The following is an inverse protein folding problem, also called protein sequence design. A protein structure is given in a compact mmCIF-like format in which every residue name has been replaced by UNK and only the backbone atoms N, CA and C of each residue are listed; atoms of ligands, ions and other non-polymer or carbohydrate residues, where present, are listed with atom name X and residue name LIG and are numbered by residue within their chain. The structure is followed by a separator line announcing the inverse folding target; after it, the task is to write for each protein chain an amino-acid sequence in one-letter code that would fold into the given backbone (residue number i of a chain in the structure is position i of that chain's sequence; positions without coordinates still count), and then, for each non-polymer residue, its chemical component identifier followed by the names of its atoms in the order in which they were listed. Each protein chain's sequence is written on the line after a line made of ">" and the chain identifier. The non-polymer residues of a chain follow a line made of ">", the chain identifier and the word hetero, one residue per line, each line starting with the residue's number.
data_IF_502686478892
#
_entry.id   IF_502686478892
#
_cell.length_a   1.000
_cell.length_b   1.000
_cell.length_c   1.000
_cell.angle_alpha   90.00
_cell.angle_beta   90.00
_cell.angle_gamma   90.00
#
_symmetry.space_group_name_H-M   'P 1'
#
loop_
_entity.id
_entity.type
_entity.pdbx_description
1 polymer ?
#
# COMPACT_ATOMS: atom_id res chain seq x y z
N UNK A 1 9.89 -13.49 -36.98
CA UNK A 1 9.41 -14.50 -36.19
C UNK A 1 10.68 -14.28 -34.47
N UNK A 2 9.81 -14.27 -33.97
CA UNK A 2 10.18 -14.18 -32.49
C UNK A 2 10.70 -15.08 -31.71
N UNK A 3 11.76 -14.77 -31.00
CA UNK A 3 12.56 -15.93 -30.02
C UNK A 3 11.18 -16.72 -29.47
N UNK A 4 10.49 -16.17 -28.78
CA UNK A 4 8.79 -16.89 -28.53
C UNK A 4 8.44 -17.58 -29.17
N UNK A 5 8.23 -17.87 -30.07
CA UNK A 5 7.75 -18.89 -31.31
C UNK A 5 8.96 -19.92 -31.16
N UNK A 6 9.76 -20.07 -31.35
CA UNK A 6 10.52 -21.28 -31.52
C UNK A 6 10.71 -22.49 -29.75
N UNK A 7 10.33 -21.51 -28.83
CA UNK A 7 10.60 -22.07 -27.71
C UNK A 7 8.60 -22.90 -27.37
N UNK A 8 8.39 -22.27 -28.11
CA UNK A 8 6.35 -22.98 -27.94
C UNK A 8 6.33 -24.35 -27.91
N UNK A 9 6.95 -25.39 -29.21
CA UNK A 9 6.71 -26.31 -29.60
C UNK A 9 7.11 -27.61 -28.71
N UNK A 10 7.14 -27.30 -27.43
CA UNK A 10 7.48 -28.22 -26.54
C UNK A 10 7.20 -27.85 -24.86
N UNK A 11 6.54 -27.05 -24.34
CA UNK A 11 5.50 -26.78 -23.48
C UNK A 11 4.62 -26.49 -23.26
N UNK A 12 3.71 -26.51 -22.36
CA UNK A 12 2.43 -25.97 -22.35
C UNK A 12 2.25 -24.04 -22.35
N UNK A 13 1.34 -23.87 -22.90
CA UNK A 13 0.84 -22.52 -23.05
C UNK A 13 0.58 -21.72 -21.68
N UNK A 14 0.86 -20.90 -20.94
CA UNK A 14 0.49 -19.93 -20.40
C UNK A 14 -1.18 -19.03 -20.37
N UNK A 15 -2.05 -18.84 -19.79
CA UNK A 15 -3.23 -18.04 -20.34
C UNK A 15 -2.90 -16.79 -21.31
N UNK A 16 -3.24 -16.59 -22.37
CA UNK A 16 -2.53 -15.63 -23.34
C UNK A 16 -3.04 -14.27 -22.58
N UNK A 17 -3.30 -14.06 -21.48
CA UNK A 17 -3.41 -12.32 -20.60
C UNK A 17 -1.85 -12.50 -19.78
N UNK A 18 -1.47 -13.46 -19.52
CA UNK A 18 -0.11 -13.52 -19.31
C UNK A 18 0.67 -14.12 -19.72
N UNK A 19 0.79 -14.33 -21.10
CA UNK A 19 1.82 -14.10 -22.45
C UNK A 19 2.70 -12.81 -22.76
N UNK A 20 2.07 -11.84 -22.49
CA UNK A 20 2.87 -10.24 -22.85
C UNK A 20 3.08 -9.61 -21.41
N UNK A 21 2.42 -10.11 -20.48
CA UNK A 21 2.85 -9.09 -19.07
C UNK A 21 4.22 -9.03 -18.74
N UNK A 22 4.14 -7.73 -18.11
CA UNK A 22 5.95 -7.57 -17.47
C UNK A 22 5.25 -7.59 -15.73
N UNK A 23 6.60 -8.58 -15.46
CA UNK A 23 6.31 -9.13 -13.91
C UNK A 23 6.74 -7.86 -13.33
N UNK A 24 5.68 -8.06 -12.15
CA UNK A 24 6.03 -6.85 -11.01
C UNK A 24 7.17 -6.81 -10.51
N UNK A 25 7.72 -6.46 -10.42
CA UNK A 25 9.41 -6.69 -9.78
C UNK A 25 9.82 -5.64 -8.69
N UNK A 26 10.51 -6.09 -7.79
CA UNK A 26 11.12 -4.95 -7.20
C UNK A 26 12.63 -5.28 -6.40
N UNK A 27 13.58 -4.51 -6.59
CA UNK A 27 15.01 -4.87 -6.06
C UNK A 27 15.13 -5.29 -4.64
N UNK A 28 15.01 -6.68 -4.18
CA UNK A 28 14.46 -7.34 -2.35
C UNK A 28 15.87 -7.25 -1.75
N UNK A 29 17.10 -7.33 -3.01
CA UNK A 29 18.23 -8.46 -2.41
C UNK A 29 19.37 -6.85 -1.82
N UNK A 30 20.21 -7.29 -0.82
CA UNK A 30 21.40 -6.56 -1.08
C UNK A 30 20.62 -5.15 0.09
N UNK A 31 19.99 -5.45 1.01
CA UNK A 31 19.40 -4.13 1.68
C UNK A 31 19.15 -4.04 2.99
N UNK A 32 19.71 -4.68 3.70
CA UNK A 32 19.61 -5.29 5.25
C UNK A 32 20.70 -4.61 6.24
N UNK A 33 21.64 -3.91 5.56
CA UNK A 33 22.89 -3.22 5.67
C UNK A 33 22.90 -1.84 5.54
N UNK A 34 21.19 -1.73 4.68
CA UNK A 34 21.72 -0.30 4.54
C UNK A 34 20.57 1.02 5.43
N UNK A 35 20.36 1.96 4.57
CA UNK A 35 19.19 2.99 5.57
C UNK A 35 18.34 2.90 4.33
N UNK A 36 17.01 2.17 4.84
CA UNK A 36 16.16 1.63 3.98
C UNK A 36 14.72 2.28 3.65
N UNK A 37 14.55 3.86 2.47
CA UNK A 37 13.96 4.65 2.47
C UNK A 37 13.05 5.10 1.04
N UNK A 38 13.43 3.43 0.69
CA UNK A 38 13.05 2.82 -0.83
C UNK A 38 11.66 2.25 -0.85
N UNK A 39 10.94 1.68 0.44
CA UNK A 39 9.64 0.76 0.31
C UNK A 39 8.86 0.93 1.80
N UNK A 40 8.79 2.55 2.08
CA UNK A 40 8.01 2.96 2.99
C UNK A 40 7.75 1.92 4.14
N UNK A 41 9.04 1.21 4.59
CA UNK A 41 8.98 0.45 5.72
C UNK A 41 9.10 1.21 7.09
N UNK A 42 8.77 0.56 8.22
CA UNK A 42 9.02 1.28 9.58
C UNK A 42 10.61 0.97 9.48
N UNK A 43 11.55 2.22 9.96
CA UNK A 43 12.84 2.06 9.53
C UNK A 43 13.38 1.57 10.98
N UNK A 44 12.54 1.47 12.33
CA UNK A 44 12.62 0.83 13.43
C UNK A 44 12.25 -0.39 13.44
N UNK A 45 11.41 -1.14 12.69
CA UNK A 45 11.07 -2.51 13.02
C UNK A 45 10.04 -2.82 13.96
N UNK A 46 9.52 -3.88 14.52
CA UNK A 46 8.67 -4.28 15.23
C UNK A 46 9.41 -3.82 16.76
N UNK A 47 8.01 -3.58 17.33
CA UNK A 47 8.19 -3.15 19.41
C UNK A 47 8.89 -4.84 19.80
N UNK A 48 9.43 -4.27 20.88
CA UNK A 48 10.07 -5.22 21.74
C UNK A 48 8.72 -6.36 21.88
N UNK A 49 7.92 -5.66 22.18
CA UNK A 49 6.76 -6.68 22.78
C UNK A 49 6.56 -8.16 21.53
N UNK A 50 6.31 -7.47 20.22
CA UNK A 50 5.92 -8.07 19.28
C UNK A 50 7.48 -9.25 19.27
N UNK A 51 8.65 -8.94 19.47
CA UNK A 51 9.84 -9.76 19.06
C UNK A 51 9.62 -10.55 20.17
N UNK A 52 9.07 -10.65 21.75
CA UNK A 52 9.21 -11.09 22.45
C UNK A 52 7.65 -12.56 21.96
N UNK A 53 6.65 -11.93 21.99
CA UNK A 53 5.89 -12.89 21.26
C UNK A 53 6.27 -13.69 20.08
N UNK A 54 7.42 -13.33 19.29
CA UNK A 54 7.58 -14.05 18.31
C UNK A 54 8.54 -15.84 18.85
N UNK A 55 9.17 -15.23 19.77
CA UNK A 55 10.34 -15.70 20.79
C UNK A 55 9.60 -17.04 21.42
N UNK A 56 8.18 -16.51 21.87
CA UNK A 56 7.73 -17.16 22.47
C UNK A 56 7.07 -18.53 21.96
N UNK A 57 7.04 -18.64 20.43
CA UNK A 57 6.08 -19.25 19.86
C UNK A 57 7.12 -21.35 19.84
N UNK A 58 5.85 -21.71 20.37
CA UNK A 58 6.12 -23.08 20.80
C UNK A 58 6.35 -24.27 19.42
N UNK A 59 6.78 -24.69 19.40
CA UNK A 59 6.76 -26.26 18.25
C UNK A 59 5.28 -26.56 18.04
N UNK A 60 4.28 -26.50 18.46
CA UNK A 60 2.63 -26.86 18.52
C UNK A 60 2.57 -25.55 17.34
N UNK A 61 2.66 -24.81 17.39
CA UNK A 61 2.40 -23.43 17.16
C UNK A 61 2.50 -23.36 15.54
N UNK A 62 3.80 -24.04 15.26
CA UNK A 62 4.80 -24.23 14.13
C UNK A 62 4.18 -25.10 13.55
N UNK A 63 3.80 -26.06 14.03
CA UNK A 63 3.20 -27.97 13.61
C UNK A 63 1.89 -27.73 13.11
N UNK A 64 1.14 -26.92 13.53
CA UNK A 64 -0.65 -26.92 13.36
C UNK A 64 -0.83 -26.07 12.85
N UNK A 65 -1.79 -25.85 11.98
CA UNK A 65 -2.67 -24.43 11.15
C UNK A 65 -2.93 -23.75 11.77
N UNK A 66 -2.44 -22.09 11.21
CA UNK A 66 -3.04 -21.22 12.29
C UNK A 66 -4.39 -21.33 12.63
N UNK A 67 -4.82 -20.37 13.86
CA UNK A 67 -6.59 -20.49 14.53
C UNK A 67 -6.23 -18.45 14.51
N UNK A 68 -7.54 -18.11 13.28
CA UNK A 68 -7.31 -16.58 13.49
C UNK A 68 -8.34 -16.16 14.30
N UNK A 69 -9.16 -16.95 15.06
CA UNK A 69 -10.72 -16.45 15.67
C UNK A 69 -10.47 -15.38 16.68
N UNK A 70 -9.17 -15.70 17.42
CA UNK A 70 -8.41 -14.70 18.55
C UNK A 70 -8.10 -13.41 17.73
N UNK A 71 -7.35 -13.02 17.00
CA UNK A 71 -7.02 -12.05 15.85
C UNK A 71 -8.03 -11.47 15.54
N UNK A 72 -9.03 -12.57 14.94
CA UNK A 72 -10.53 -11.69 14.43
C UNK A 72 -11.22 -11.34 15.38
N UNK A 73 -11.62 -11.43 16.60
CA UNK A 73 -12.04 -10.69 17.84
C UNK A 73 -11.43 -9.77 18.33
N UNK A 74 -9.97 -9.30 18.16
CA UNK A 74 -9.38 -8.33 18.65
C UNK A 74 -9.27 -7.84 17.87
N UNK A 75 -8.92 -7.18 17.18
CA UNK A 75 -9.68 -6.44 15.34
C UNK A 75 -11.26 -5.90 15.46
N UNK A 76 -12.09 -6.89 15.65
CA UNK A 76 -13.28 -6.62 15.70
C UNK A 76 -13.54 -5.62 17.02
N UNK A 77 -13.15 -5.98 17.84
CA UNK A 77 -13.40 -4.94 19.40
C UNK A 77 -12.79 -4.01 19.53
N UNK A 78 -10.87 -3.35 18.83
CA UNK A 78 -10.21 -2.67 19.46
C UNK A 78 -9.40 -2.51 18.31
N UNK A 79 -9.40 -2.27 17.05
CA UNK A 79 -8.53 -1.71 15.81
C UNK A 79 -8.78 -0.22 15.89
N UNK A 80 -10.49 0.01 16.40
CA UNK A 80 -10.50 1.27 16.41
C UNK A 80 -11.81 1.78 17.81
N UNK A 81 -11.22 2.53 18.11
CA UNK A 81 -11.67 2.74 20.02
C UNK A 81 -13.13 3.05 19.77
N UNK A 82 -13.22 3.90 18.85
CA UNK A 82 -14.84 4.61 18.33
C UNK A 82 -15.79 3.10 17.94
N UNK A 83 -15.55 2.18 17.09
CA UNK A 83 -15.85 1.56 16.59
C UNK A 83 -15.64 0.05 16.57
N UNK A 84 -16.59 -0.92 17.06
CA UNK A 84 -16.35 -2.27 16.70
C UNK A 84 -17.15 -3.09 15.32
N UNK A 85 -16.63 -3.53 14.91
CA UNK A 85 -17.03 -4.55 13.83
C UNK A 85 -17.48 -5.91 13.97
N UNK A 86 -18.22 -6.87 13.05
CA UNK A 86 -18.49 -7.25 13.22
C UNK A 86 -17.02 -8.35 12.61
N UNK A 87 -17.12 -9.87 13.22
CA UNK A 87 -15.62 -10.94 12.70
C UNK A 87 -16.12 -11.23 11.53
N UNK A 88 -17.38 -11.32 10.93
CA UNK A 88 -17.57 -11.36 9.08
C UNK A 88 -17.43 -10.14 8.55
N UNK A 89 -16.95 -8.57 9.24
CA UNK A 89 -17.05 -8.02 8.15
C UNK A 89 -15.51 -8.01 7.83
N UNK A 90 -14.68 -9.01 8.21
CA UNK A 90 -13.31 -8.62 8.47
C UNK A 90 -12.50 -9.84 7.76
N UNK A 91 -11.39 -9.69 6.53
CA UNK A 91 -10.80 -10.73 6.02
C UNK A 91 -9.53 -10.76 6.63
N UNK A 92 -8.98 -11.87 6.82
CA UNK A 92 -7.42 -11.78 7.16
C UNK A 92 -6.29 -12.46 5.91
N UNK A 93 -5.48 -11.93 5.43
CA UNK A 93 -4.80 -12.30 3.97
C UNK A 93 -3.06 -12.26 4.61
N UNK A 94 -2.52 -12.98 3.71
CA UNK A 94 -1.24 -12.81 3.75
C UNK A 94 -0.30 -11.34 2.78
N UNK A 95 -0.33 -10.21 3.67
CA UNK A 95 -0.26 -9.01 3.51
C UNK A 95 -1.55 -8.48 2.53
N UNK A 96 -1.64 -6.90 2.45
CA UNK A 96 -2.60 -6.37 1.96
C UNK A 96 -2.56 -6.55 0.02
N UNK A 97 -1.07 -7.36 -0.92
CA UNK A 97 -1.35 -7.74 -2.12
C UNK A 97 -1.80 -8.53 -2.42
N UNK A 98 -2.07 -9.88 -1.44
CA UNK A 98 -3.08 -11.09 -1.21
C UNK A 98 -4.24 -10.48 -1.26
N UNK A 99 -4.61 -9.73 -0.01
CA UNK A 99 -6.03 -9.05 -0.52
C UNK A 99 -6.44 -8.32 -1.48
N UNK A 100 -5.65 -7.86 -2.57
CA UNK A 100 -5.91 -6.96 -3.52
C UNK A 100 -6.17 -8.17 -4.42
N UNK A 101 -5.28 -8.82 -4.45
CA UNK A 101 -4.66 -9.91 -5.51
C UNK A 101 -6.66 -10.60 -5.14
N UNK A 102 -6.83 -11.15 -4.29
CA UNK A 102 -8.44 -11.91 -4.11
C UNK A 102 -9.67 -11.07 -4.11
N UNK A 103 -9.61 -9.67 -3.92
CA UNK A 103 -10.73 -8.96 -4.58
C UNK A 103 -10.57 -8.69 -5.99
N UNK A 104 -9.49 -8.66 -6.81
CA UNK A 104 -9.67 -8.80 -8.27
C UNK A 104 -10.29 -10.58 -8.46
N UNK A 105 -9.97 -11.36 -8.27
CA UNK A 105 -10.53 -12.64 -8.11
C UNK A 105 -11.00 -13.04 -8.58
N UNK A 106 -12.03 -12.30 -6.83
CA UNK A 106 -13.69 -12.54 -6.70
C UNK A 106 -14.76 -11.63 -7.75
N UNK A 107 -14.10 -10.25 -8.05
CA UNK A 107 -14.84 -9.35 -8.92
C UNK A 107 -14.26 -9.04 -9.81
N UNK A 108 -13.00 -9.51 -10.62
CA UNK A 108 -12.59 -9.12 -11.79
C UNK A 108 -13.39 -10.11 -12.81
N UNK A 109 -14.12 -9.10 -13.51
CA UNK A 109 -14.48 -9.95 -15.21
C UNK A 109 -13.19 -9.47 -16.05
N UNK A 110 -13.53 -10.64 -17.04
CA UNK A 110 -12.44 -10.68 -18.52
C UNK A 110 -13.16 -8.97 -19.03
N UNK A 111 -13.25 -8.11 -19.72
CA UNK A 111 -13.78 -7.15 -20.84
C UNK A 111 -14.33 -6.33 -19.73
N UNK A 112 -14.35 -6.17 -18.36
CA UNK A 112 -15.12 -5.40 -17.34
C UNK A 112 -14.14 -4.10 -17.15
N UNK A 113 -14.82 -3.74 -16.33
CA UNK A 113 -14.15 -1.79 -16.30
C UNK A 113 -13.47 -1.89 -15.05
N UNK A 114 -11.97 -1.99 -14.98
CA UNK A 114 -11.30 -1.54 -13.99
C UNK A 114 -10.99 0.01 -13.85
N UNK A 115 -11.17 0.66 -12.82
CA UNK A 115 -10.80 2.64 -12.72
C UNK A 115 -10.03 2.49 -11.73
N UNK A 116 -8.95 3.45 -11.29
CA UNK A 116 -8.32 4.28 -10.59
C UNK A 116 -7.21 5.20 -11.12
N UNK A 117 -6.45 5.95 -10.45
CA UNK A 117 -6.00 7.07 -10.46
C UNK A 117 -4.34 6.34 -11.59
N UNK A 118 -4.09 7.42 -11.79
CA UNK A 118 -2.77 7.62 -11.97
C UNK A 118 -1.93 8.75 -11.62
N UNK A 119 -0.45 8.61 -11.36
CA UNK A 119 -0.05 7.42 -11.00
C UNK A 119 -0.61 6.85 -9.88
N UNK A 120 -0.63 5.70 -9.37
CA UNK A 120 -0.96 4.87 -7.71
C UNK A 120 0.13 3.87 -7.58
N UNK A 121 -0.27 3.13 -7.39
CA UNK A 121 -0.12 1.65 -6.92
C UNK A 121 0.47 0.82 -7.90
N UNK A 122 1.47 0.52 -7.93
CA UNK A 122 1.74 -0.32 -9.30
C UNK A 122 1.09 -1.57 -9.62
N UNK A 123 1.10 -2.63 -8.37
CA UNK A 123 0.24 -3.81 -8.42
C UNK A 123 -0.94 -4.35 -8.86
N UNK A 124 -1.83 -2.48 -8.46
CA UNK A 124 -3.40 -3.23 -9.28
C UNK A 124 -2.83 -3.40 -10.84
N UNK A 125 -2.49 -3.02 -11.78
CA UNK A 125 -2.34 -2.91 -12.77
C UNK A 125 -2.67 -4.65 -13.37
N UNK A 126 -1.26 -5.30 -12.90
CA UNK A 126 -0.67 -6.78 -13.11
C UNK A 126 -2.31 -7.80 -12.46
N UNK A 127 -2.96 -6.56 -11.49
CA UNK A 127 -4.12 -7.62 -11.12
C UNK A 127 -5.19 -7.68 -11.93
N UNK A 128 -5.46 -6.80 -12.23
CA UNK A 128 -6.32 -6.29 -13.09
C UNK A 128 -6.02 -6.87 -15.11
N UNK A 129 -5.14 -7.16 -15.02
CA UNK A 129 -4.53 -7.73 -16.72
C UNK A 129 -4.25 -9.10 -16.37
N UNK A 130 -4.48 -10.23 -15.45
CA UNK A 130 -4.31 -11.42 -15.07
C UNK A 130 -5.99 -11.71 -15.33
N UNK A 131 -7.08 -10.61 -14.71
CA UNK A 131 -8.57 -10.81 -14.84
C UNK A 131 -8.79 -10.35 -16.47
N UNK A 132 -8.35 -9.87 -17.35
CA UNK A 132 -8.47 -9.14 -18.98
C UNK A 132 -9.53 -8.27 -18.68
N UNK A 133 -9.06 -7.35 -17.47
CA UNK A 133 -10.20 -6.06 -17.75
C UNK A 133 -9.65 -4.80 -18.70
N UNK A 134 -10.86 -4.08 -18.24
CA UNK A 134 -10.07 -2.87 -19.39
C UNK A 134 -9.73 -1.65 -18.16
N UNK A 135 -8.78 -1.11 -18.17
CA UNK A 135 -8.33 -0.11 -17.48
C UNK A 135 -8.45 1.04 -17.48
N UNK A 136 -8.83 1.89 -16.91
CA UNK A 136 -9.23 3.33 -17.39
C UNK A 136 -8.58 3.87 -15.98
N UNK A 137 -7.86 4.95 -15.83
CA UNK A 137 -7.38 5.97 -15.20
C UNK A 137 -7.83 7.58 -15.64
N UNK A 138 -7.77 8.21 -13.80
CA UNK A 138 -7.81 9.18 -14.26
C UNK A 138 -6.32 10.30 -13.19
N UNK A 139 -5.93 10.93 -14.31
CA UNK A 139 -4.56 11.83 -13.80
C UNK A 139 -4.94 12.85 -12.17
N UNK A 140 -4.19 13.11 -11.67
CA UNK A 140 -4.00 14.04 -10.32
C UNK A 140 -4.12 15.01 -11.14
N UNK A 141 -3.94 16.01 -10.46
CA UNK A 141 -4.55 17.83 -10.88
C UNK A 141 -3.32 18.81 -10.31
N UNK A 142 -2.69 19.27 -11.50
CA UNK A 142 -1.72 20.38 -10.88
C UNK A 142 -0.49 19.74 -10.15
N UNK A 143 0.38 20.37 -9.59
CA UNK A 143 1.41 20.12 -8.99
C UNK A 143 1.65 19.78 -7.83
N UNK A 144 0.17 20.08 -7.25
CA UNK A 144 0.36 19.19 -5.73
C UNK A 144 -1.04 17.94 -6.06
N UNK A 145 -1.09 17.28 -7.40
CA UNK A 145 -1.64 16.38 -6.79
C UNK A 145 -3.14 15.98 -6.63
N UNK A 146 -3.84 16.94 -6.73
CA UNK A 146 -4.95 16.96 -6.09
C UNK A 146 -6.05 15.29 -6.97
N UNK A 147 -6.74 15.08 -6.10
CA UNK A 147 -7.72 14.07 -6.51
C UNK A 147 -8.66 14.60 -7.53
N UNK A 148 -8.90 14.48 -8.64
CA UNK A 148 -9.36 14.31 -9.96
C UNK A 148 -11.06 14.26 -9.70
N UNK A 149 -11.47 14.50 -8.84
CA UNK A 149 -12.56 14.16 -8.51
C UNK A 149 -13.99 14.27 -9.14
N UNK A 150 -13.92 15.45 -10.15
CA UNK A 150 -15.18 15.50 -11.26
C UNK A 150 -14.86 14.55 -12.17
N UNK A 151 -13.55 14.61 -12.68
CA UNK A 151 -13.34 13.36 -13.47
C UNK A 151 -13.86 11.57 -13.47
N UNK A 152 -13.04 11.65 -12.13
CA UNK A 152 -13.94 10.31 -11.17
C UNK A 152 -14.61 10.00 -11.35
N UNK A 153 -15.76 10.88 -10.87
CA UNK A 153 -17.33 10.90 -10.56
C UNK A 153 -17.88 10.90 -11.91
N UNK A 154 -17.70 11.40 -12.94
CA UNK A 154 -18.04 11.51 -14.69
C UNK A 154 -17.56 9.93 -15.37
N UNK A 155 -16.59 9.27 -14.94
CA UNK A 155 -16.07 7.91 -15.30
C UNK A 155 -17.35 7.26 -14.67
N UNK A 156 -17.17 6.96 -13.52
CA UNK A 156 -17.99 6.18 -12.38
C UNK A 156 -19.56 6.17 -13.47
N UNK A 157 -20.01 7.20 -13.89
CA UNK A 157 -21.56 7.21 -14.22
C UNK A 157 -21.29 7.20 -15.74
N UNK A 158 -20.68 7.31 -16.52
CA UNK A 158 -20.32 6.85 -17.73
C UNK A 158 -19.95 5.16 -18.02
N UNK A 159 -19.01 4.83 -17.52
CA UNK A 159 -18.56 3.61 -17.91
C UNK A 159 -18.70 2.80 -16.83
N UNK A 160 -19.52 2.92 -15.71
CA UNK A 160 -20.17 2.06 -14.65
C UNK A 160 -18.75 0.66 -14.54
N UNK A 161 -17.48 1.34 -13.84
CA UNK A 161 -16.92 0.08 -13.66
C UNK A 161 -17.26 -0.74 -12.61
N UNK A 162 -16.95 -1.84 -13.08
CA UNK A 162 -17.26 -3.15 -11.88
C UNK A 162 -15.95 -3.16 -10.40
N UNK A 163 -14.84 -2.54 -10.48
CA UNK A 163 -13.62 -2.69 -9.87
C UNK A 163 -13.37 -0.77 -9.85
N UNK A 164 -13.25 -0.63 -9.00
CA UNK A 164 -12.66 0.77 -8.46
C UNK A 164 -11.28 0.91 -7.27
N UNK A 165 -10.33 1.16 -7.60
CA UNK A 165 -9.15 1.19 -6.72
C UNK A 165 -8.78 2.45 -6.58
N UNK A 166 -8.75 2.99 -4.53
CA UNK A 166 -8.40 4.12 -4.33
C UNK A 166 -7.45 4.12 -3.32
N UNK A 167 -6.03 4.29 -3.79
CA UNK A 167 -4.92 4.19 -2.51
C UNK A 167 -5.10 5.75 -2.06
N UNK A 168 -5.28 5.42 -0.88
CA UNK A 168 -5.52 6.99 0.07
C UNK A 168 -5.31 6.83 1.97
N UNK A 169 -3.92 7.46 1.77
CA UNK A 169 -3.03 8.21 1.13
C UNK A 169 -2.73 7.74 -0.24
N UNK A 170 -2.33 8.44 -1.38
CA UNK A 170 -1.97 7.52 -2.78
C UNK A 170 -0.18 7.16 -3.21
N UNK A 171 0.23 6.21 -2.96
CA UNK A 171 1.57 5.81 -3.28
C UNK A 171 1.79 5.90 -4.93
N UNK A 172 2.36 6.63 -5.40
CA UNK A 172 3.75 7.45 -4.28
C UNK A 172 3.43 9.14 -4.21
N UNK A 173 2.33 9.53 -4.36
CA UNK A 173 1.64 11.16 -4.62
C UNK A 173 1.36 11.50 -3.12
N UNK A 174 0.95 10.69 -2.37
CA UNK A 174 0.46 10.85 -0.87
C UNK A 174 -0.79 11.92 -1.02
N UNK A 175 -1.47 11.98 -1.95
CA UNK A 175 -2.65 12.61 -1.98
C UNK A 175 -3.93 11.65 -1.26
N UNK A 176 -4.58 12.69 -1.14
CA UNK A 176 -5.82 12.08 0.35
C UNK A 176 -7.01 12.57 0.19
N UNK A 177 -7.74 11.47 -0.36
CA UNK A 177 -9.55 11.76 -0.69
C UNK A 177 -9.87 11.41 1.06
N UNK A 178 -10.83 12.84 1.27
CA UNK A 178 -11.42 12.80 2.88
C UNK A 178 -12.62 11.44 2.34
N UNK A 179 -12.92 10.88 3.58
CA UNK A 179 -13.90 10.11 4.05
C UNK A 179 -15.59 10.24 3.08
N UNK A 180 -15.71 11.16 3.79
CA UNK A 180 -17.03 11.80 2.81
C UNK A 180 -17.20 11.80 1.56
N UNK A 181 -16.02 12.18 0.83
CA UNK A 181 -16.09 12.01 -0.65
C UNK A 181 -16.06 10.69 -1.16
N UNK A 182 -15.57 10.17 -0.50
CA UNK A 182 -15.50 8.23 -0.91
C UNK A 182 -16.07 7.93 -0.49
N UNK A 183 -17.21 8.17 0.51
CA UNK A 183 -19.05 7.54 0.37
C UNK A 183 -19.67 8.16 -0.66
N UNK A 184 -19.37 9.49 -0.75
CA UNK A 184 -20.43 10.26 -2.09
C UNK A 184 -19.67 9.29 -3.86
N UNK A 185 -18.65 8.66 -3.91
CA UNK A 185 -18.51 8.17 -4.58
C UNK A 185 -19.21 6.72 -4.82
N UNK A 186 -19.56 6.10 -3.86
CA UNK A 186 -19.80 4.68 -3.37
C UNK A 186 -21.26 4.73 -3.97
N UNK A 187 -21.88 6.10 -3.69
CA UNK A 187 -23.55 5.95 -4.26
C UNK A 187 -23.59 6.48 -5.78
N UNK A 188 -22.56 6.96 -6.17
CA UNK A 188 -23.23 6.83 -7.84
C UNK A 188 -23.35 5.60 -7.90
N UNK A 189 -22.64 4.57 -8.37
CA UNK A 189 -23.21 3.42 -8.88
C UNK A 189 -22.84 2.18 -7.68
N UNK A 190 -24.15 1.62 -7.05
CA UNK A 190 -24.13 0.65 -6.17
C UNK A 190 -23.96 -0.45 -6.60
N UNK A 191 -23.24 -1.21 -7.61
CA UNK A 191 -22.64 -2.21 -8.61
C UNK A 191 -21.49 -2.24 -9.05
N UNK A 192 -20.83 -0.71 -8.55
CA UNK A 192 -19.34 -0.64 -8.63
C UNK A 192 -18.66 -1.35 -7.15
N UNK A 193 -17.72 -2.57 -6.87
CA UNK A 193 -16.90 -2.32 -6.08
C UNK A 193 -15.54 -1.26 -5.77
N UNK A 194 -16.00 -0.33 -4.89
CA UNK A 194 -15.08 0.41 -4.44
C UNK A 194 -13.88 0.11 -3.13
N UNK A 195 -13.00 -0.11 -3.48
CA UNK A 195 -11.45 -0.48 -3.10
C UNK A 195 -10.90 0.53 -2.16
N UNK A 196 -10.54 1.07 -0.92
CA UNK A 196 -9.66 1.79 -0.51
C UNK A 196 -8.60 1.37 0.50
N UNK A 197 -7.30 1.49 -0.61
CA UNK A 197 -6.08 1.20 0.03
C UNK A 197 -5.73 1.76 0.88
N UNK A 198 -6.22 1.42 2.63
CA UNK A 198 -5.12 2.81 3.20
C UNK A 198 -4.63 2.47 4.44
N UNK A 199 -3.33 1.79 3.44
CA UNK A 199 -2.26 1.15 3.97
C UNK A 199 -1.18 2.67 4.92
N UNK A 200 -1.62 3.54 4.00
CA UNK A 200 -0.60 4.76 4.90
C UNK A 200 -1.57 5.70 5.84
N UNK A 201 -3.01 5.22 5.92
CA UNK A 201 -3.54 6.48 6.55
C UNK A 201 -3.38 6.33 7.99
N UNK A 202 -2.78 5.73 8.99
CA UNK A 202 -1.95 6.18 10.44
C UNK A 202 -1.04 7.27 10.11
N UNK A 203 -0.71 7.87 9.42
CA UNK A 203 0.57 9.66 8.84
C UNK A 203 -0.11 9.86 8.82
N UNK A 204 -1.71 9.95 7.97
CA UNK A 204 -2.23 11.07 7.51
C UNK A 204 -3.70 11.31 8.80
N UNK A 205 -4.10 10.39 9.81
CA UNK A 205 -5.45 10.66 10.68
C UNK A 205 -6.49 10.48 10.36
N UNK A 206 -6.62 9.94 8.85
CA UNK A 206 -8.06 10.33 8.25
C UNK A 206 -8.56 8.71 7.47
N UNK A 207 -9.26 8.12 7.93
CA UNK A 207 -9.51 6.68 7.81
C UNK A 207 -11.25 6.49 7.68
N UNK A 208 -11.50 5.88 6.52
CA UNK A 208 -13.15 5.79 6.49
C UNK A 208 -13.61 4.71 7.05
N UNK A 209 -12.94 3.50 7.63
CA UNK A 209 -13.13 2.83 9.45
C UNK A 209 -14.43 3.01 10.40
N UNK A 210 -13.86 4.78 10.75
CA UNK A 210 -14.16 4.83 12.00
C UNK A 210 -15.61 5.44 11.61
N UNK A 211 -15.94 5.81 10.73
CA UNK A 211 -17.40 6.75 9.84
C UNK A 211 -18.47 5.57 9.61
N UNK A 212 -17.78 5.10 8.66
CA UNK A 212 -18.26 4.12 7.73
C UNK A 212 -19.57 2.77 8.12
N UNK A 213 -20.57 2.43 7.86
CA UNK A 213 -21.68 1.63 8.16
C UNK A 213 -21.55 0.78 6.54
N UNK A 214 -21.04 -0.50 6.77
CA UNK A 214 -21.30 -1.53 5.82
C UNK A 214 -22.73 -1.99 5.45
N UNK A 215 -23.70 -1.61 6.11
CA UNK A 215 -24.75 -2.13 6.39
C UNK A 215 -25.59 -1.40 5.27
N UNK A 216 -25.04 0.14 5.57
CA UNK A 216 -25.65 1.11 4.53
C UNK A 216 -24.55 1.18 3.32
N UNK A 217 -23.49 0.98 3.67
CA UNK A 217 -22.62 1.29 2.30
C UNK A 217 -22.01 -0.02 1.78
N UNK A 218 -22.86 -0.98 1.02
CA UNK A 218 -22.44 -2.14 1.19
C UNK A 218 -21.03 -2.33 0.04
N UNK A 219 -20.78 -1.70 -0.81
CA UNK A 219 -20.41 -1.61 -2.04
C UNK A 219 -18.74 -1.03 -1.68
N UNK A 220 -18.35 -0.84 -0.27
CA UNK A 220 -17.10 -0.55 -0.24
C UNK A 220 -15.99 -1.55 0.74
N UNK A 221 -14.71 -1.67 0.35
CA UNK A 221 -13.99 -3.02 0.60
C UNK A 221 -12.77 -1.68 1.19
N UNK A 222 -12.63 -1.73 2.41
CA UNK A 222 -11.37 -1.23 3.12
C UNK A 222 -9.85 -1.81 3.28
N UNK A 223 -9.06 -1.66 2.70
CA UNK A 223 -7.90 -2.45 3.08
C UNK A 223 -6.76 -1.92 3.79
N UNK A 224 -6.10 -2.84 5.16
CA UNK A 224 -5.34 -2.17 5.96
C UNK A 224 -3.95 -2.76 6.16
N UNK A 225 -2.84 -2.50 6.83
CA UNK A 225 -1.92 -3.73 7.11
C UNK A 225 -1.23 -3.32 8.02
N UNK A 226 -0.52 -3.67 8.96
CA UNK A 226 0.69 -4.03 9.68
C UNK A 226 2.34 -3.33 9.73
N UNK A 227 2.07 -3.34 7.99
CA UNK A 227 4.01 -3.48 7.37
C UNK A 227 4.07 -1.94 7.64
N UNK A 228 3.43 -1.28 7.43
CA UNK A 228 3.89 0.40 7.58
C UNK A 228 4.46 1.13 8.86
N UNK A 229 3.29 0.51 10.33
CA UNK A 229 3.50 1.16 10.70
C UNK A 229 3.54 0.50 12.09
N UNK A 230 3.50 -1.01 12.53
CA UNK A 230 3.63 -1.70 13.16
C UNK A 230 5.40 -2.74 12.88
N UNK A 231 5.89 -2.58 11.60
CA UNK A 231 7.31 -2.66 11.31
C UNK A 231 6.98 -4.49 11.12
N UNK A 232 5.89 -4.90 10.40
CA UNK A 232 5.32 -6.30 10.42
C UNK A 232 5.52 -6.56 8.72
N UNK A 233 6.28 -5.80 7.60
CA UNK A 233 6.04 -6.13 6.55
C UNK A 233 6.94 -7.38 5.77
N UNK A 234 7.73 -7.74 6.75
CA UNK A 234 8.29 -9.31 6.09
C UNK A 234 7.40 -10.47 7.01
N UNK A 235 6.61 -10.28 7.73
CA UNK A 235 5.94 -11.51 8.41
C UNK A 235 4.16 -11.28 7.45
N UNK A 236 4.12 -10.17 6.68
CA UNK A 236 2.78 -10.72 5.68
C UNK A 236 1.31 -10.40 6.52
N UNK A 237 1.00 -9.55 6.70
CA UNK A 237 -0.49 -9.38 7.12
C UNK A 237 -0.95 -8.24 6.56
N UNK A 238 -2.44 -8.44 6.32
CA UNK A 238 -3.40 -7.42 5.98
C UNK A 238 -4.59 -7.78 6.20
N UNK A 239 -5.38 -6.97 6.28
CA UNK A 239 -6.97 -6.87 6.96
C UNK A 239 -7.68 -6.12 5.90
N UNK A 240 -8.84 -7.04 5.21
CA UNK A 240 -9.89 -5.95 4.61
C UNK A 240 -11.24 -6.16 5.44
N UNK A 241 -11.64 -4.81 5.32
CA UNK A 241 -13.12 -4.45 6.19
C UNK A 241 -13.73 -4.16 5.21
N UNK A 242 -15.41 -5.08 5.03
CA UNK A 242 -16.44 -4.60 4.06
C UNK A 242 -17.28 -5.41 4.95
N UNK A 243 -18.62 -4.78 4.09
CA UNK A 243 -20.27 -5.98 3.84
C UNK A 243 -19.43 -7.12 4.52
N UNK A 244 -20.31 -8.21 5.25
CA UNK A 244 -19.94 -9.53 5.68
C UNK A 244 -20.28 -10.27 4.17
N UNK A 245 -21.40 -10.18 3.57
CA UNK A 245 -21.22 -10.92 2.03
C UNK A 245 -20.39 -10.26 1.18
N UNK A 246 -19.58 -9.01 0.98
CA UNK A 246 -18.26 -9.01 0.36
C UNK A 246 -17.87 -9.32 0.88
N UNK A 247 -17.03 -9.96 1.83
CA UNK A 247 -16.07 -10.62 2.80
C UNK A 247 -15.71 -12.00 2.57
N UNK A 248 -17.04 -12.86 2.75
CA UNK A 248 -17.47 -14.03 2.40
C UNK A 248 -17.25 -14.26 0.81
N UNK A 249 -17.59 -13.64 0.04
CA UNK A 249 -16.76 -14.01 -1.49
C UNK A 249 -15.22 -13.67 -1.74
N UNK A 250 -14.43 -12.98 -0.71
CA UNK A 250 -13.54 -12.61 -1.24
C UNK A 250 -12.76 -14.15 -0.37
N UNK A 251 -13.09 -14.15 0.24
CA UNK A 251 -12.65 -15.43 1.24
C UNK A 251 -12.77 -16.77 0.68
N UNK A 252 -14.05 -16.55 -0.56
CA UNK A 252 -13.47 -17.94 -1.53
C UNK A 252 -12.50 -18.37 -2.17
N UNK A 253 -11.82 -17.30 -3.05
CA UNK A 253 -10.77 -17.43 -3.45
C UNK A 253 -9.35 -17.76 -2.96
N UNK A 254 -9.76 -17.47 -1.85
CA UNK A 254 -8.42 -17.56 -1.05
C UNK A 254 -8.04 -18.90 0.14
N UNK A 255 -6.68 -19.60 0.33
CA UNK A 255 -7.21 -20.31 1.05
C UNK A 255 -7.20 -20.53 2.34
N UNK A 256 -7.24 -21.52 2.62
CA UNK A 256 -8.19 -21.51 4.68
C UNK A 256 -7.16 -21.45 5.49
N UNK A 257 -5.59 -21.46 5.19
CA UNK A 257 -4.36 -21.02 5.88
C UNK A 257 -3.46 -20.25 5.22
N UNK A 258 -4.30 -18.94 4.44
CA UNK A 258 -3.30 -18.02 4.02
C UNK A 258 -2.14 -17.36 4.94
N UNK A 259 -2.68 -16.84 5.94
CA UNK A 259 -1.96 -16.16 7.11
C UNK A 259 -1.11 -17.04 8.07
N UNK A 260 0.42 -17.35 7.81
CA UNK A 260 1.09 -18.17 8.89
C UNK A 260 1.08 -17.64 10.60
N UNK A 261 1.09 -18.66 11.12
CA UNK A 261 1.47 -18.37 12.78
C UNK A 261 1.98 -17.49 13.47
N UNK A 262 3.01 -16.82 12.84
CA UNK A 262 3.91 -15.58 13.33
C UNK A 262 3.57 -14.81 12.77
N UNK A 263 2.74 -14.70 11.76
CA UNK A 263 1.98 -13.29 11.38
C UNK A 263 0.60 -12.95 13.07
N UNK A 264 -0.07 -13.85 12.75
CA UNK A 264 -0.99 -14.27 13.69
C UNK A 264 -0.41 -13.79 15.18
N UNK A 265 0.07 -14.16 15.44
CA UNK A 265 0.86 -13.90 16.86
C UNK A 265 1.24 -12.43 16.63
N UNK A 266 2.23 -12.53 15.83
CA UNK A 266 2.94 -10.66 15.70
C UNK A 266 1.63 -9.38 15.78
N UNK A 267 1.06 -9.87 14.64
CA UNK A 267 -0.33 -8.95 14.49
C UNK A 267 -1.27 -8.79 15.93
N UNK A 268 -1.39 -9.84 16.90
CA UNK A 268 -2.07 -9.40 18.04
C UNK A 268 -1.16 -8.85 18.89
N UNK A 269 -0.13 -9.05 19.02
CA UNK A 269 1.08 -8.44 20.11
C UNK A 269 0.94 -6.82 19.65
N UNK A 270 1.19 -6.35 18.06
CA UNK A 270 1.39 -5.28 17.67
C UNK A 270 0.40 -4.52 18.09
N UNK A 271 -1.34 -5.09 17.70
CA UNK A 271 -2.48 -4.82 17.94
C UNK A 271 -2.65 -4.06 19.36
N UNK A 272 -1.89 -5.06 20.62
CA UNK A 272 -2.24 -4.77 22.11
C UNK A 272 -1.48 -3.85 22.52
N UNK A 273 0.09 -3.58 21.56
CA UNK A 273 1.06 -2.20 21.56
C UNK A 273 0.47 -0.90 21.00
N UNK A 274 -0.48 -0.24 21.02
CA UNK A 274 -0.54 1.26 20.37
C UNK A 274 0.37 2.01 20.55
N UNK A 275 0.59 2.10 21.96
CA UNK A 275 1.88 3.14 22.08
C UNK A 275 3.24 2.81 21.18
N UNK A 276 3.56 2.02 20.97
CA UNK A 276 4.11 1.55 19.84
C UNK A 276 4.14 2.77 18.51
N UNK A 277 3.05 2.28 18.19
CA UNK A 277 2.51 2.23 16.56
C UNK A 277 2.65 4.06 16.78
N UNK A 278 2.23 4.64 17.70
CA UNK A 278 1.45 5.96 17.86
C UNK A 278 3.12 6.69 17.67
N UNK A 279 3.50 6.17 18.47
CA UNK A 279 5.28 6.94 19.22
C UNK A 279 5.99 7.07 17.74
N UNK A 280 5.84 5.70 17.08
CA UNK A 280 6.41 5.91 15.74
C UNK A 280 5.77 6.46 14.26
N UNK A 281 4.43 6.65 14.45
CA UNK A 281 3.72 7.67 13.46
C UNK A 281 4.32 9.00 13.60
N UNK A 282 4.16 9.69 15.73
CA UNK A 282 4.74 10.44 15.81
C UNK A 282 6.01 11.20 14.90
N UNK A 283 6.82 10.52 15.35
CA UNK A 283 8.69 10.53 15.16
C UNK A 283 8.40 10.74 13.54
N UNK A 284 8.03 9.77 12.92
CA UNK A 284 7.82 10.22 11.34
C UNK A 284 7.36 11.27 11.04
N UNK A 285 6.22 12.02 11.61
CA UNK A 285 5.66 13.25 11.68
C UNK A 285 6.69 14.15 12.13
N UNK A 286 7.16 14.30 12.83
CA UNK A 286 8.32 15.35 13.19
C UNK A 286 9.84 15.02 12.21
N UNK A 287 9.92 13.89 11.52
CA UNK A 287 10.82 13.93 10.76
C UNK A 287 10.69 14.25 9.72
N UNK A 288 9.48 14.18 9.42
CA UNK A 288 8.45 15.06 8.15
C UNK A 288 8.37 16.54 8.22
N UNK A 289 8.40 17.58 9.29
CA UNK A 289 8.57 18.73 9.10
C UNK A 289 10.21 19.37 9.39
N UNK A 290 10.87 18.62 9.83
CA UNK A 290 12.42 18.49 9.84
C UNK A 290 13.01 18.49 8.44
N UNK A 291 12.54 17.45 7.52
CA UNK A 291 13.26 17.62 6.13
C UNK A 291 12.54 18.55 5.45
N UNK A 292 11.24 19.04 5.48
CA UNK A 292 10.19 20.25 4.85
C UNK A 292 11.30 21.31 5.02
N UNK A 293 11.36 21.51 6.11
CA UNK A 293 12.24 22.81 6.82
C UNK A 293 13.38 23.10 6.17
N UNK A 294 14.41 21.65 5.67
CA UNK A 294 15.53 21.57 5.04
C UNK A 294 15.23 22.04 3.76
N UNK A 295 14.25 21.41 3.14
CA UNK A 295 14.21 21.87 1.53
C UNK A 295 13.45 22.69 1.26
N UNK A 296 12.73 23.43 2.10
CA UNK A 296 11.93 24.57 2.06
C UNK A 296 12.53 25.71 0.82
N UNK A 297 13.70 26.36 1.43
CA UNK A 297 14.60 27.40 0.91
C UNK A 297 14.99 26.71 -0.54
N UNK A 298 15.28 25.54 -0.87
CA UNK A 298 15.99 24.80 -2.01
C UNK A 298 14.77 25.62 -3.20
N UNK A 299 15.09 26.05 -4.27
CA UNK A 299 14.26 26.11 -5.75
C UNK A 299 14.78 24.45 -6.63
N UNK A 300 14.01 23.60 -5.53
CA UNK A 300 13.68 22.22 -6.26
C UNK A 300 12.27 21.67 -6.38
N UNK A 301 11.95 21.33 -7.14
CA UNK A 301 10.16 20.62 -6.81
C UNK A 301 10.51 19.63 -6.03
N UNK A 302 9.55 19.69 -5.16
CA UNK A 302 9.47 18.74 -4.10
C UNK A 302 7.96 18.76 -3.76
N UNK A 303 7.32 17.47 -3.17
CA UNK A 303 6.24 17.21 -2.85
C UNK A 303 5.85 16.06 -1.27
N UNK A 304 5.30 16.78 -0.64
CA UNK A 304 5.00 16.44 0.50
C UNK A 304 3.16 15.94 0.82
N UNK A 305 2.85 14.50 0.93
CA UNK A 305 1.25 14.15 1.05
C UNK A 305 0.75 13.52 2.22
N UNK A 306 -0.24 12.66 2.39
CA UNK A 306 0.01 11.96 3.68
C UNK A 306 0.03 11.34 4.09
N UNK A 307 1.11 10.35 3.28
CA UNK A 307 1.96 9.43 3.44
C UNK A 307 3.16 9.20 4.32
N UNK A 308 3.80 8.04 4.41
CA UNK A 308 5.96 7.86 4.91
C UNK A 308 6.22 8.37 4.26
N UNK A 309 6.17 9.25 3.10
CA UNK A 309 7.23 9.54 1.86
C UNK A 309 7.30 10.85 1.23
N UNK A 310 7.71 11.21 0.51
CA UNK A 310 7.49 12.68 -0.36
C UNK A 310 8.46 12.06 -1.22
N UNK A 311 8.10 13.39 -2.50
CA UNK A 311 8.61 13.31 -3.83
C UNK A 311 9.27 14.41 -3.93
N UNK A 312 10.72 14.01 -4.31
CA UNK A 312 11.98 15.27 -5.13
C UNK A 312 12.60 15.11 -6.17
N UNK A 313 12.55 16.07 -7.25
CA UNK A 313 12.85 16.03 -8.38
C UNK A 313 14.48 16.63 -8.07
N UNK A 314 15.17 16.02 -8.28
CA UNK A 314 16.79 16.21 -7.88
C UNK A 314 17.62 17.17 -9.14
N UNK A 315 18.64 17.73 -9.21
CA UNK A 315 19.30 18.17 -10.35
C UNK A 315 20.05 17.49 -11.16
N UNK A 316 20.70 16.19 -10.09
CA UNK A 316 20.94 15.03 -10.96
C UNK A 316 19.83 14.18 -11.72
N UNK A 317 20.55 13.30 -12.83
CA UNK A 317 19.70 12.10 -12.98
C UNK A 317 19.26 11.48 -11.77
N UNK A 318 18.17 11.25 -11.79
CA UNK A 318 17.84 10.40 -10.69
C UNK A 318 18.63 8.84 -10.62
N UNK A 319 18.77 8.35 -11.55
CA UNK A 319 19.15 6.85 -11.31
C UNK A 319 20.95 6.88 -11.11
N UNK A 320 21.43 7.88 -11.36
CA UNK A 320 22.84 8.48 -10.96
C UNK A 320 23.09 8.97 -9.44
N UNK A 321 22.07 9.83 -9.00
CA UNK A 321 21.50 9.87 -7.93
C UNK A 321 20.89 8.78 -6.67
N UNK A 322 20.30 8.03 -7.43
CA UNK A 322 19.82 6.51 -6.48
C UNK A 322 20.80 5.81 -6.37
N UNK A 323 21.71 5.44 -7.19
CA UNK A 323 23.22 4.79 -7.22
C UNK A 323 23.77 5.16 -6.28
N UNK A 324 24.28 6.38 -6.03
CA UNK A 324 25.35 7.62 -5.11
C UNK A 324 25.11 7.04 -4.00
N UNK A 325 23.33 7.47 -3.41
CA UNK A 325 23.08 7.37 -1.98
C UNK A 325 23.13 5.41 -2.07
N UNK A 326 22.99 4.68 -2.80
CA UNK A 326 23.36 3.69 -2.24
C UNK A 326 24.78 2.92 -1.92
N UNK A 327 25.61 3.41 -2.42
CA UNK A 327 26.97 3.79 -2.52
C UNK A 327 27.33 4.30 -1.16
N UNK A 328 26.70 5.45 -0.52
CA UNK A 328 26.23 5.95 0.84
C UNK A 328 25.66 5.69 1.92
N UNK A 329 25.30 4.52 1.43
CA UNK A 329 24.60 3.59 2.83
C UNK A 329 22.94 4.00 2.70
N UNK A 330 22.16 4.56 1.76
CA UNK A 330 20.26 4.86 1.66
C UNK A 330 20.25 4.50 0.17
N UNK A 331 18.91 3.85 0.88
CA UNK A 331 18.37 3.21 -0.19
C UNK A 331 17.05 4.35 -0.45
N UNK A 332 16.80 4.92 -1.82
CA UNK A 332 15.64 5.45 -2.76
C UNK A 332 15.09 4.91 -3.59
N UNK A 333 13.90 5.28 -3.88
CA UNK A 333 13.25 5.08 -5.12
C UNK A 333 13.32 5.58 -6.62
N UNK A 334 13.90 5.86 -7.72
CA UNK A 334 13.43 5.88 -8.49
C UNK A 334 11.98 6.03 -9.30
N UNK A 335 11.44 7.11 -9.52
CA UNK A 335 9.86 6.85 -9.91
C UNK A 335 10.43 6.62 -11.77
N UNK A 336 10.63 5.61 -12.29
CA UNK A 336 10.53 5.21 -13.87
C UNK A 336 9.36 5.12 -14.40
N UNK A 337 8.92 5.59 -15.52
CA UNK A 337 8.05 5.38 -16.78
C UNK A 337 6.47 5.88 -15.64
N UNK A 338 6.64 6.74 -14.74
CA UNK A 338 5.23 7.40 -14.22
C UNK A 338 5.09 8.49 -14.90
N UNK A 339 3.93 9.06 -15.88
CA UNK A 339 3.73 10.29 -16.29
C UNK A 339 3.46 11.10 -14.78
N UNK A 340 4.14 12.12 -14.98
CA UNK A 340 3.78 13.67 -14.34
C UNK A 340 4.57 13.69 -12.86
N UNK A 341 5.50 12.59 -12.73
CA UNK A 341 6.28 12.17 -11.55
C UNK A 341 7.95 11.56 -12.08
N UNK A 342 7.92 11.90 -13.72
CA UNK A 342 9.21 11.19 -13.94
C UNK A 342 9.99 12.53 -13.23
N UNK A 343 11.29 11.65 -13.91
CA UNK A 343 12.28 12.17 -12.90
C UNK A 343 12.64 12.66 -11.69
N UNK A 344 11.56 12.14 -11.01
CA UNK A 344 11.55 12.04 -9.44
C UNK A 344 12.02 11.02 -8.55
N UNK A 345 12.75 10.89 -7.73
CA UNK A 345 12.81 9.90 -6.38
C UNK A 345 11.98 10.19 -5.46
N UNK A 346 11.33 8.84 -4.91
CA UNK A 346 10.39 8.77 -3.83
C UNK A 346 11.24 8.49 -3.07
N UNK A 347 11.61 9.06 -1.45
CA UNK A 347 12.06 9.17 -0.41
C UNK A 347 11.26 8.66 0.53
N UNK A 348 11.29 7.24 1.59
CA UNK A 348 10.45 7.40 2.99
C UNK A 348 10.67 8.54 4.21
N UNK A 349 9.83 8.48 4.70
CA UNK A 349 10.15 9.34 6.28
C UNK A 349 10.85 8.52 6.78
N UNK A 350 11.77 8.49 7.85
CA UNK A 350 12.27 7.64 8.75
C UNK A 350 11.83 8.27 9.62
N UNK A 351 12.87 8.03 10.96
CA UNK A 351 13.30 8.94 12.03
C UNK A 351 13.45 10.28 12.04
N UNK A 352 13.72 10.92 13.10
CA UNK A 352 14.69 12.47 12.19
C UNK A 352 15.94 12.32 12.33
N UNK A 353 16.98 11.44 13.17
CA UNK A 353 18.29 10.61 13.10
C UNK A 353 18.21 10.62 11.65
N UNK A 354 17.91 9.50 11.07
CA UNK A 354 17.25 9.31 9.79
C UNK A 354 17.05 10.28 8.62
N UNK A 355 16.36 11.13 8.83
CA UNK A 355 16.56 12.11 7.92
C UNK A 355 17.54 12.86 7.97
N UNK A 356 17.87 13.17 8.88
CA UNK A 356 19.32 14.52 9.25
C UNK A 356 20.60 13.74 8.60
N UNK A 357 20.62 12.21 8.88
CA UNK A 357 21.58 11.78 7.61
C UNK A 357 21.65 11.40 5.97
N UNK A 358 20.01 11.42 5.79
CA UNK A 358 19.38 11.84 4.33
C UNK A 358 20.06 12.56 4.16
N UNK A 359 19.80 13.92 4.62
CA UNK A 359 19.55 15.50 4.15
C UNK A 359 21.18 15.44 4.08
N UNK A 360 22.46 14.99 4.90
CA UNK A 360 23.04 15.31 4.77
C UNK A 360 24.30 14.61 3.81
N UNK A 361 23.74 13.62 3.44
CA UNK A 361 24.08 12.97 2.04
C UNK A 361 23.79 13.31 0.81
N UNK A 362 22.66 13.69 0.69
CA UNK A 362 21.86 14.34 -0.18
C UNK A 362 22.28 15.56 -0.57
N UNK A 363 22.71 16.30 0.36
CA UNK A 363 23.11 17.91 0.49
C UNK A 363 24.63 17.71 -0.31
N UNK A 364 25.39 17.26 -0.20
CA UNK A 364 27.00 16.62 -0.80
C UNK A 364 26.67 15.69 -1.73
N UNK A 365 25.57 15.33 -2.54
CA UNK A 365 25.62 14.43 -3.59
C UNK A 365 24.66 14.99 -5.06
N UNK A 366 24.29 16.06 -4.33
CA UNK A 366 22.94 16.86 -5.29
C UNK A 366 23.22 18.17 -5.46
N UNK A 367 23.17 18.98 -4.18
CA UNK A 367 23.12 20.49 -4.25
C UNK A 367 24.84 21.24 -4.21
N UNK A 368 25.95 20.27 -4.01
CA UNK A 368 27.29 20.91 -3.92
C UNK A 368 28.19 20.72 -4.69
N UNK A 369 27.77 20.43 -5.88
CA UNK A 369 28.27 20.44 -7.21
C UNK A 369 28.74 22.22 -7.68
#
# INVERSE_FOLDING_TARGET
>A
MNEFDQVNNLSPLPRKEIINMQSYSAPLENRRNLLRLDFNENTLGPSQKVYEAIKDINLNQISIYPEYNLLKKFVSNHYYESRQFDSEEIGLFNGADAAINAIFNSFGDRDEIFLTTNPTFGYYSPCSEIQGMRKITCTYEGDNFCFPIKQFQEKIIKFKPKLIFICNPNNPTGTVLRAHQIIKLAELNKKSLIVIDELYEKFNGDSLLPIIDFEKIKNIVVIQSLSKTAGLAGLRIGFAFGHKSIIQHINKVTGPYDVNSFAVTAALAALKDKSYIENYVSEVNKARVLIEKKLEPLAIRKHFGGGNYFLIWPNKDPRILTRQMRENGILVREMKNKKDIENSIRVSIGTQEQMSFFWTTYKKLDLNN
#
